data_IF_978968475794
#
_entry.id   IF_978968475794
#
_cell.length_a   1.000
_cell.length_b   1.000
_cell.length_c   1.000
_cell.angle_alpha   90.00
_cell.angle_beta   90.00
_cell.angle_gamma   90.00
#
_symmetry.space_group_name_H-M   'P 1'
#
loop_
_entity.id
_entity.type
_entity.pdbx_description
1 polymer ?
#
# COMPACT_ATOMS: atom_id res chain seq x y z
N UNK A 1 6.34 -5.05 4.56
CA UNK A 1 4.98 -3.78 4.67
C UNK A 1 4.37 -4.56 6.17
N UNK A 2 4.20 -4.32 7.07
CA UNK A 2 3.21 -4.93 8.05
C UNK A 2 2.00 -4.44 8.23
N UNK A 3 1.43 -3.42 7.71
CA UNK A 3 -0.13 -2.84 7.77
C UNK A 3 -0.60 -3.33 7.13
N UNK A 4 -0.66 -4.28 6.13
CA UNK A 4 -1.67 -5.28 5.22
C UNK A 4 -1.70 -6.86 5.17
N UNK A 5 -0.67 -6.84 6.38
CA UNK A 5 -0.78 -8.38 6.94
C UNK A 5 -1.53 -8.07 8.49
N UNK A 6 -1.58 -6.81 9.27
CA UNK A 6 -2.28 -6.71 10.67
C UNK A 6 -3.89 -6.56 9.76
N UNK A 7 -4.16 -5.68 8.89
CA UNK A 7 -5.43 -5.82 8.12
C UNK A 7 -6.38 -7.29 7.75
N UNK A 8 -5.33 -8.24 7.31
CA UNK A 8 -5.54 -9.35 7.14
C UNK A 8 -5.90 -10.43 8.39
N UNK A 9 -4.95 -10.11 9.16
CA UNK A 9 -5.17 -11.00 10.71
C UNK A 9 -6.59 -10.20 11.37
N UNK A 10 -6.89 -9.31 11.13
CA UNK A 10 -8.23 -8.67 11.80
C UNK A 10 -9.03 -9.13 11.17
N UNK A 11 -9.18 -8.89 9.81
CA UNK A 11 -10.28 -9.77 8.71
C UNK A 11 -10.70 -10.86 9.44
N UNK A 12 -9.41 -11.85 9.43
CA UNK A 12 -9.84 -13.25 9.67
C UNK A 12 -9.81 -13.68 11.22
N UNK A 13 -9.63 -12.66 12.18
CA UNK A 13 -10.11 -12.82 13.21
C UNK A 13 -11.47 -12.14 13.58
N UNK A 14 -12.33 -11.77 12.73
CA UNK A 14 -13.43 -11.22 12.62
C UNK A 14 -14.23 -10.07 13.38
N UNK A 15 -12.85 -9.33 13.08
CA UNK A 15 -13.13 -8.01 13.62
C UNK A 15 -12.37 -6.53 12.16
N UNK A 16 -13.05 -6.76 11.19
CA UNK A 16 -12.18 -6.39 9.59
C UNK A 16 -12.38 -4.52 9.90
N UNK A 17 -11.14 -4.16 9.31
CA UNK A 17 -11.14 -2.53 9.40
C UNK A 17 -12.39 -1.95 8.53
N UNK A 18 -13.45 -1.09 8.98
CA UNK A 18 -14.17 -0.50 8.06
C UNK A 18 -13.99 0.65 7.72
N UNK A 19 -13.12 1.52 8.36
CA UNK A 19 -12.30 2.36 7.76
C UNK A 19 -10.86 2.77 7.49
N UNK A 20 -10.24 3.54 6.76
CA UNK A 20 -8.83 3.80 6.65
C UNK A 20 -8.65 5.38 6.88
N UNK A 21 -7.46 6.10 7.35
CA UNK A 21 -7.33 7.43 6.96
C UNK A 21 -6.09 7.54 6.82
N UNK A 22 -5.38 8.18 5.86
CA UNK A 22 -4.45 8.83 6.05
C UNK A 22 -4.19 10.36 6.36
N UNK A 23 -3.69 10.29 7.68
CA UNK A 23 -3.53 11.83 8.22
C UNK A 23 -2.68 12.40 8.23
N UNK A 24 -2.67 13.73 7.85
CA UNK A 24 -1.31 14.64 7.46
C UNK A 24 -1.38 15.75 7.89
N UNK A 25 -0.56 16.75 7.91
CA UNK A 25 -0.45 18.37 8.23
C UNK A 25 -0.33 18.88 6.93
N UNK A 26 -0.31 20.61 7.15
CA UNK A 26 -0.15 21.36 6.17
C UNK A 26 1.18 21.27 5.50
N UNK A 27 2.35 21.11 6.87
CA UNK A 27 3.74 21.00 6.20
C UNK A 27 3.97 19.64 5.40
N UNK A 28 3.41 18.39 5.68
CA UNK A 28 2.71 17.40 4.36
C UNK A 28 2.12 18.01 3.00
N UNK A 29 1.52 18.20 3.25
CA UNK A 29 0.73 18.92 1.72
C UNK A 29 1.91 19.84 1.42
N UNK A 30 2.66 20.75 1.70
CA UNK A 30 3.56 21.51 1.24
C UNK A 30 4.73 20.82 0.47
N UNK A 31 5.08 19.97 1.01
CA UNK A 31 6.57 18.99 0.97
C UNK A 31 6.28 17.91 -0.14
N UNK A 32 5.34 17.25 -0.36
CA UNK A 32 5.60 16.13 -0.77
C UNK A 32 4.35 15.65 -1.86
N UNK A 33 4.32 14.88 -2.99
CA UNK A 33 3.73 14.05 -3.83
C UNK A 33 2.59 13.99 -2.49
N UNK A 34 1.30 14.17 -3.54
CA UNK A 34 0.28 13.00 -2.81
C UNK A 34 -0.57 12.42 -3.79
N UNK A 35 -1.01 11.36 -3.89
CA UNK A 35 -1.82 10.35 -4.79
C UNK A 35 -1.42 10.12 -5.99
N UNK A 36 0.38 10.43 -6.34
CA UNK A 36 0.64 10.53 -7.67
C UNK A 36 0.08 11.35 -8.97
N UNK A 37 -0.89 12.42 -8.33
CA UNK A 37 -1.55 13.82 -8.83
C UNK A 37 -1.36 14.98 -8.44
N UNK A 38 -1.38 15.22 -6.91
CA UNK A 38 -1.11 16.28 -5.95
C UNK A 38 0.28 16.56 -5.99
N UNK A 39 1.03 17.81 -6.60
CA UNK A 39 2.32 17.94 -6.35
C UNK A 39 2.08 19.41 -5.10
N UNK A 40 3.16 18.99 -4.35
CA UNK A 40 3.34 20.09 -3.27
C UNK A 40 3.14 21.36 -3.22
N UNK A 41 2.80 21.43 -1.99
CA UNK A 41 1.04 23.36 -1.82
C UNK A 41 0.02 23.55 -3.02
N UNK A 42 -0.29 22.24 -4.05
CA UNK A 42 -1.53 21.81 -4.74
C UNK A 42 -2.28 21.76 -3.64
N UNK A 43 -3.96 22.11 -3.86
CA UNK A 43 -4.87 21.93 -2.97
C UNK A 43 -5.80 20.90 -3.61
N UNK A 44 -6.28 20.18 -2.25
CA UNK A 44 -6.39 18.74 -2.62
C UNK A 44 -8.24 19.09 -3.06
N UNK A 45 -8.49 18.85 -4.21
CA UNK A 45 -9.46 19.10 -4.99
C UNK A 45 -10.83 19.12 -4.30
N UNK A 46 -11.83 20.37 -4.72
CA UNK A 46 -13.24 20.10 -4.04
C UNK A 46 -13.87 18.81 -4.12
N UNK A 47 -13.83 18.22 -5.21
CA UNK A 47 -14.86 17.17 -5.35
C UNK A 47 -14.28 15.93 -4.44
N UNK A 48 -12.91 16.11 -3.97
CA UNK A 48 -12.65 15.11 -2.88
C UNK A 48 -13.50 15.50 -1.54
N UNK A 49 -13.18 16.68 -1.06
CA UNK A 49 -13.98 16.62 0.12
C UNK A 49 -15.76 16.37 -0.28
N UNK A 50 -15.92 17.13 -1.14
CA UNK A 50 -17.79 16.65 -1.46
C UNK A 50 -18.25 15.07 -1.67
N UNK A 51 -17.41 14.21 -1.89
CA UNK A 51 -17.58 12.90 -2.21
C UNK A 51 -17.06 12.32 -0.68
N UNK A 52 -16.93 12.74 0.17
CA UNK A 52 -16.09 12.24 1.52
C UNK A 52 -14.79 11.41 1.29
N UNK A 53 -13.47 11.96 0.59
CA UNK A 53 -12.67 10.61 0.23
C UNK A 53 -12.05 11.83 0.90
N UNK A 54 -11.91 13.07 0.82
CA UNK A 54 -10.90 13.84 1.96
C UNK A 54 -11.75 14.88 3.10
N UNK A 55 -11.23 15.05 4.45
CA UNK A 55 -11.61 15.70 5.42
C UNK A 55 -10.39 16.83 5.78
N UNK A 56 -10.92 17.84 5.74
CA UNK A 56 -9.59 18.94 6.83
C UNK A 56 -10.44 19.51 7.87
N UNK A 57 -9.81 19.83 8.70
CA UNK A 57 -10.13 20.78 10.14
C UNK A 57 -8.72 21.11 10.76
N UNK A 58 -8.90 22.35 11.37
CA UNK A 58 -8.08 22.95 12.02
C UNK A 58 -7.27 22.35 13.39
N UNK A 59 -7.98 21.48 13.33
CA UNK A 59 -7.00 21.09 14.97
C UNK A 59 -7.99 19.22 14.53
N UNK A 60 -7.48 18.28 15.79
CA UNK A 60 -7.07 16.65 15.80
C UNK A 60 -8.65 16.50 16.34
N UNK A 61 -9.73 17.42 17.11
CA UNK A 61 -10.46 17.25 17.55
C UNK A 61 -11.57 17.56 16.64
N UNK A 62 -11.68 18.23 16.15
CA UNK A 62 -12.65 18.59 15.12
C UNK A 62 -12.37 17.26 13.89
N UNK A 63 -10.75 17.16 13.65
CA UNK A 63 -10.77 16.16 12.74
C UNK A 63 -11.60 14.46 12.97
N UNK A 64 -11.09 13.88 13.95
CA UNK A 64 -11.91 13.09 14.60
C UNK A 64 -12.71 12.78 14.71
N UNK A 65 -13.60 13.68 15.03
CA UNK A 65 -15.14 13.81 14.97
C UNK A 65 -15.32 13.52 13.53
N UNK A 66 -15.16 14.25 11.94
CA UNK A 66 -15.22 14.37 11.17
C UNK A 66 -15.16 13.32 10.20
N UNK A 67 -13.96 12.46 10.42
CA UNK A 67 -13.91 11.30 10.35
C UNK A 67 -14.87 9.91 10.74
N UNK A 68 -15.27 10.51 12.22
CA UNK A 68 -15.81 9.80 12.29
C UNK A 68 -15.68 8.31 13.89
N UNK A 69 -14.38 8.30 13.96
CA UNK A 69 -13.43 8.03 15.11
C UNK A 69 -13.47 8.21 16.40
N UNK A 70 -13.62 7.62 17.57
CA UNK A 70 -13.45 7.96 18.92
C UNK A 70 -12.37 9.17 19.14
N UNK A 71 -12.65 10.65 19.43
CA UNK A 71 -11.62 11.33 19.78
C UNK A 71 -11.20 11.53 20.90
N UNK A 72 -11.51 11.02 21.61
CA UNK A 72 -10.04 10.92 22.82
C UNK A 72 -9.12 9.58 23.02
N UNK A 73 -9.56 8.77 22.01
CA UNK A 73 -8.26 8.00 21.53
C UNK A 73 -7.63 8.28 19.91
N UNK A 74 -8.10 8.99 19.23
CA UNK A 74 -7.69 9.43 18.23
C UNK A 74 -6.73 10.42 18.45
N UNK A 75 -6.93 11.54 19.23
CA UNK A 75 -6.30 12.15 19.82
C UNK A 75 -4.90 11.91 20.79
N UNK A 76 -4.91 10.76 21.99
CA UNK A 76 -3.80 10.09 22.30
C UNK A 76 -3.26 9.66 21.30
N UNK A 77 -3.84 8.85 19.99
CA UNK A 77 -2.71 8.41 19.11
C UNK A 77 -1.81 9.56 18.30
N UNK A 78 -2.51 10.23 17.66
CA UNK A 78 -1.86 11.75 17.54
C UNK A 78 -0.56 12.45 18.44
N UNK A 79 -1.09 12.91 19.55
CA UNK A 79 0.06 12.81 20.64
C UNK A 79 1.36 12.05 20.65
N UNK A 80 1.09 10.29 20.91
CA UNK A 80 1.87 9.97 21.07
C UNK A 80 2.55 9.54 20.00
N UNK A 81 2.17 10.08 18.50
CA UNK A 81 3.01 9.74 17.36
C UNK A 81 3.57 10.92 17.39
N UNK A 82 3.72 12.07 18.16
CA UNK A 82 3.94 13.03 17.64
C UNK A 82 5.07 13.00 18.80
N UNK A 83 4.83 12.66 19.67
CA UNK A 83 6.35 12.62 21.13
C UNK A 83 7.38 11.48 20.25
N UNK A 84 6.39 9.90 19.52
CA UNK A 84 7.95 9.51 19.25
C UNK A 84 8.26 9.74 18.04
N UNK A 85 7.57 10.44 17.29
CA UNK A 85 8.48 11.30 16.15
C UNK A 85 9.71 12.45 16.52
N UNK A 86 9.41 12.76 17.49
CA UNK A 86 10.54 13.52 17.81
C UNK A 86 11.47 13.00 18.71
N UNK A 87 10.89 11.70 19.01
CA UNK A 87 12.31 11.07 19.45
C UNK A 87 13.08 9.65 18.33
N UNK A 88 12.04 9.99 17.64
CA UNK A 88 12.94 9.03 16.54
C UNK A 88 13.14 7.73 16.53
N UNK A 89 11.34 7.24 16.75
CA UNK A 89 11.45 5.61 17.14
C UNK A 89 10.04 5.84 17.28
N UNK A 90 9.47 4.70 16.86
CA UNK A 90 8.15 4.13 16.59
C UNK A 90 8.02 3.09 17.46
N UNK A 91 7.81 2.74 18.87
CA UNK A 91 7.49 1.33 19.40
C UNK A 91 6.83 0.86 19.17
N UNK A 92 5.50 1.30 18.81
CA UNK A 92 4.48 0.61 18.22
C UNK A 92 4.08 0.02 17.10
N UNK A 93 5.20 0.16 16.40
CA UNK A 93 4.59 -0.68 14.93
C UNK A 93 6.47 -0.91 14.29
N UNK A 94 7.51 0.03 14.62
CA UNK A 94 8.54 0.25 14.11
C UNK A 94 9.15 0.80 12.99
N UNK A 95 8.42 1.42 12.10
CA UNK A 95 8.09 2.54 11.36
C UNK A 95 9.90 3.53 11.21
N UNK A 96 10.28 3.02 9.86
CA UNK A 96 11.66 3.54 9.76
C UNK A 96 12.91 2.82 10.01
N UNK A 97 12.65 1.51 10.84
CA UNK A 97 13.78 0.85 11.07
C UNK A 97 14.58 -0.67 9.74
N UNK A 98 13.08 -0.26 8.81
CA UNK A 98 13.82 -1.43 7.68
C UNK A 98 14.87 -0.69 7.06
N UNK A 99 15.06 -0.74 5.91
CA UNK A 99 15.92 -0.50 4.47
C UNK A 99 14.87 -0.14 3.75
N UNK A 100 13.93 -0.57 3.65
CA UNK A 100 12.87 -0.39 3.22
C UNK A 100 11.87 0.88 3.26
N UNK A 101 11.66 1.07 4.30
CA UNK A 101 11.22 2.16 4.95
C UNK A 101 11.79 3.39 4.41
N UNK A 102 13.45 3.50 4.88
CA UNK A 102 14.57 4.34 4.56
C UNK A 102 14.58 5.04 3.25
N UNK A 103 14.32 4.20 2.38
CA UNK A 103 14.43 4.11 0.43
C UNK A 103 13.48 5.13 0.51
N UNK A 104 12.32 5.33 1.10
CA UNK A 104 11.51 6.23 0.60
C UNK A 104 11.33 7.77 2.03
N UNK A 105 11.76 7.82 2.77
CA UNK A 105 12.25 8.70 3.83
C UNK A 105 12.71 10.38 3.28
N UNK A 106 12.12 11.14 4.02
CA UNK A 106 12.87 12.60 3.62
C UNK A 106 14.00 12.94 4.90
N UNK A 107 15.15 12.70 3.53
CA UNK A 107 16.64 12.93 4.48
C UNK A 107 16.74 14.17 5.63
N UNK A 108 15.82 15.10 5.33
CA UNK A 108 15.91 16.59 5.98
C UNK A 108 15.33 16.35 7.22
N UNK A 109 14.69 15.42 7.21
CA UNK A 109 13.73 14.86 8.75
C UNK A 109 14.64 14.50 9.72
N UNK A 110 14.84 15.03 10.71
CA UNK A 110 15.46 13.94 11.63
C UNK A 110 14.81 14.06 13.35
N UNK A 111 15.23 12.98 14.52
CA UNK A 111 16.54 12.06 13.66
C UNK A 111 15.96 10.77 12.98
N UNK A 112 14.46 10.61 12.31
CA UNK A 112 14.56 9.70 11.30
C UNK A 112 13.83 9.99 10.54
N UNK A 113 14.29 9.86 9.47
CA UNK A 113 13.29 10.04 7.73
C UNK A 113 11.92 9.98 7.76
N UNK A 114 11.71 8.84 8.51
CA UNK A 114 9.91 8.66 8.26
C UNK A 114 9.11 9.08 9.18
N UNK A 115 9.63 9.40 10.42
CA UNK A 115 9.30 10.18 11.29
C UNK A 115 9.05 11.34 11.45
N UNK A 116 7.72 12.17 11.17
CA UNK A 116 7.23 13.66 11.33
C UNK A 116 6.53 13.99 12.24
N UNK A 117 6.51 14.83 13.29
CA UNK A 117 5.31 15.20 14.04
C UNK A 117 4.40 16.21 13.05
N UNK A 118 3.08 15.74 13.42
CA UNK A 118 2.38 16.67 12.76
C UNK A 118 1.66 17.50 13.52
N UNK A 119 2.03 19.28 13.41
CA UNK A 119 2.01 20.13 13.93
C UNK A 119 1.69 21.21 13.60
N UNK A 120 1.78 21.28 12.55
CA UNK A 120 0.90 22.81 11.59
C UNK A 120 -0.14 22.66 10.86
N UNK A 121 -1.32 23.12 11.51
CA UNK A 121 -2.92 22.79 10.92
C UNK A 121 -2.95 23.81 9.65
N UNK A 122 -3.70 23.42 8.62
CA UNK A 122 -4.80 22.65 8.54
C UNK A 122 -4.55 21.10 8.88
N UNK A 123 -5.43 20.66 9.05
CA UNK A 123 -4.83 19.00 9.24
C UNK A 123 -5.60 18.06 8.34
N UNK A 124 -5.34 17.16 7.84
CA UNK A 124 -6.25 16.38 6.86
C UNK A 124 -6.20 15.08 7.24
N UNK A 125 -7.14 14.39 6.63
CA UNK A 125 -7.57 12.66 6.88
C UNK A 125 -8.15 12.88 4.87
N UNK A 126 -7.43 11.94 4.43
CA UNK A 126 -7.66 11.04 2.91
C UNK A 126 -7.63 9.78 3.12
N UNK A 127 -9.64 9.07 3.00
CA UNK A 127 -10.17 7.99 2.72
C UNK A 127 -8.99 6.81 2.05
N UNK A 128 -8.03 5.88 2.48
CA UNK A 128 -7.84 4.90 1.97
C UNK A 128 -8.64 3.53 1.89
N UNK A 129 -8.82 2.46 1.16
CA UNK A 129 -9.42 1.97 0.72
C UNK A 129 -8.03 0.80 0.45
N UNK A 130 -8.52 -1.46 0.62
CA UNK A 130 -8.03 -1.65 0.02
C UNK A 130 -7.77 -2.04 -1.43
N UNK A 131 -7.21 -1.81 -2.21
CA UNK A 131 -6.53 -2.10 -3.19
C UNK A 131 -5.68 -3.06 -4.13
N UNK A 132 -5.62 -3.65 -5.16
CA UNK A 132 -5.00 -4.32 -5.50
C UNK A 132 -3.97 -4.04 -6.83
N UNK A 133 -3.27 -4.37 -7.48
CA UNK A 133 -2.12 -3.91 -8.44
C UNK A 133 -2.03 -5.45 -9.28
N UNK A 134 -3.48 -6.24 -9.61
CA UNK A 134 -3.74 -7.46 -10.52
C UNK A 134 -4.05 -8.51 -9.06
N UNK A 135 -4.98 -9.33 -9.30
CA UNK A 135 -4.92 -10.47 -8.50
C UNK A 135 -3.61 -12.09 -8.76
N UNK A 136 -3.61 -12.75 -7.69
CA UNK A 136 -2.58 -13.21 -7.76
C UNK A 136 -2.83 -14.84 -7.78
N UNK A 137 -4.06 -14.94 -8.63
CA UNK A 137 -4.63 -16.90 -8.90
C UNK A 137 -4.33 -16.66 -10.21
N UNK A 138 -4.93 -17.78 -10.81
CA UNK A 138 -4.68 -17.76 -12.44
C UNK A 138 -4.76 -19.41 -12.43
N UNK A 139 -4.49 -19.44 -14.00
CA UNK A 139 -4.59 -20.99 -14.54
C UNK A 139 -2.83 -21.65 -13.69
N UNK A 140 -2.93 -23.13 -13.28
CA UNK A 140 -1.66 -23.65 -13.27
C UNK A 140 -1.06 -23.63 -14.26
N UNK A 141 0.04 -23.36 -14.29
CA UNK A 141 1.15 -23.99 -15.41
C UNK A 141 2.56 -24.20 -15.14
N UNK A 142 2.94 -25.43 -15.92
CA UNK A 142 4.40 -25.70 -15.57
C UNK A 142 5.59 -24.94 -15.53
N UNK A 143 6.96 -25.31 -16.04
CA UNK A 143 8.05 -23.98 -15.77
C UNK A 143 8.43 -23.47 -17.54
N UNK A 144 7.40 -24.29 -18.44
CA UNK A 144 7.35 -23.94 -19.87
C UNK A 144 6.17 -23.31 -20.18
N UNK A 145 5.05 -22.63 -18.96
CA UNK A 145 3.87 -21.79 -19.35
C UNK A 145 3.38 -22.45 -20.00
N UNK A 146 2.93 -23.81 -19.78
CA UNK A 146 1.72 -25.02 -20.16
C UNK A 146 0.54 -25.15 -19.58
N UNK A 147 -0.41 -24.86 -19.70
CA UNK A 147 -1.53 -25.06 -19.19
C UNK A 147 -1.59 -26.62 -18.19
N UNK A 148 -2.08 -26.56 -17.29
CA UNK A 148 -2.19 -27.75 -16.34
C UNK A 148 -3.59 -28.17 -16.25
N UNK A 149 -4.27 -29.23 -16.44
CA UNK A 149 -5.49 -29.70 -15.58
C UNK A 149 -5.22 -29.94 -14.11
N UNK A 150 -6.45 -30.41 -13.67
CA UNK A 150 -6.64 -30.78 -12.46
C UNK A 150 -5.77 -32.27 -11.91
N UNK A 151 -5.51 -32.82 -12.68
CA UNK A 151 -4.90 -33.90 -13.00
C UNK A 151 -3.84 -33.78 -13.04
N UNK A 152 -3.05 -32.53 -13.13
CA UNK A 152 -1.56 -32.34 -13.66
C UNK A 152 -1.47 -32.82 -15.23
N UNK A 153 -2.00 -33.43 -16.14
CA UNK A 153 -2.04 -33.27 -17.18
C UNK A 153 -2.00 -32.05 -18.34
N UNK A 154 -0.86 -31.98 -19.20
CA UNK A 154 -0.63 -30.86 -19.88
C UNK A 154 -2.27 -30.91 -21.03
N UNK A 155 -2.62 -29.38 -21.08
CA UNK A 155 -3.60 -29.49 -22.11
C UNK A 155 -3.09 -28.70 -23.77
N UNK A 156 -2.52 -28.98 -24.62
CA UNK A 156 -1.88 -28.95 -25.59
C UNK A 156 -2.37 -28.04 -26.25
N UNK A 157 -1.42 -27.27 -26.68
CA UNK A 157 -1.66 -25.93 -27.62
C UNK A 157 -1.79 -24.60 -26.30
N UNK A 158 -2.39 -24.98 -24.88
CA UNK A 158 -2.78 -23.68 -24.29
C UNK A 158 -1.76 -23.26 -23.14
N UNK A 159 -1.65 -22.22 -23.13
CA UNK A 159 -0.27 -21.37 -22.25
C UNK A 159 -1.11 -20.13 -21.39
N UNK A 160 -0.26 -20.30 -20.52
CA UNK A 160 -0.63 -19.24 -19.80
C UNK A 160 0.46 -18.56 -18.59
N UNK A 161 0.39 -16.69 -18.74
CA UNK A 161 1.50 -15.97 -18.52
C UNK A 161 1.17 -15.17 -17.57
N UNK A 162 1.94 -14.46 -16.86
CA UNK A 162 0.89 -12.78 -16.11
C UNK A 162 0.35 -13.25 -15.08
N UNK A 163 -0.62 -12.27 -14.85
CA UNK A 163 -2.16 -12.66 -14.27
C UNK A 163 -2.95 -13.36 -14.87
N UNK A 164 -3.02 -14.33 -15.71
CA UNK A 164 -3.53 -14.85 -16.37
C UNK A 164 -3.20 -16.40 -15.09
N UNK A 165 -2.37 -16.56 -15.45
CA UNK A 165 -1.61 -18.12 -14.16
C UNK A 165 -1.34 -17.31 -12.98
N UNK A 166 -1.62 -18.51 -12.45
CA UNK A 166 -1.40 -18.31 -10.91
C UNK A 166 0.33 -17.82 -11.12
N UNK A 167 0.25 -16.81 -9.81
CA UNK A 167 1.83 -16.46 -9.52
C UNK A 167 2.76 -17.00 -8.94
N UNK A 168 4.09 -17.54 -9.40
CA UNK A 168 5.15 -18.09 -8.74
C UNK A 168 5.56 -17.77 -7.67
N UNK A 169 5.07 -16.72 -6.56
CA UNK A 169 5.40 -15.85 -5.40
C UNK A 169 4.97 -16.59 -4.47
N UNK A 170 3.12 -17.15 -4.83
CA UNK A 170 2.40 -17.77 -3.69
C UNK A 170 1.63 -16.21 -3.13
N UNK A 171 1.35 -15.73 -1.93
CA UNK A 171 1.00 -14.71 -0.92
C UNK A 171 2.14 -13.83 -0.53
N UNK A 172 3.13 -14.24 -1.27
CA UNK A 172 3.85 -12.70 -1.43
C UNK A 172 4.67 -12.10 -2.33
N UNK A 173 4.85 -10.70 -2.13
CA UNK A 173 5.13 -9.70 -3.28
C UNK A 173 6.81 -9.69 -3.03
N UNK A 174 7.64 -10.23 -3.95
CA UNK A 174 9.42 -9.92 -3.67
C UNK A 174 9.54 -9.08 -3.85
N UNK A 175 9.33 -8.28 -4.77
CA UNK A 175 10.12 -6.81 -4.75
C UNK A 175 9.14 -6.25 -6.02
N UNK A 176 9.18 -4.77 -6.22
CA UNK A 176 9.15 -3.73 -7.76
C UNK A 176 9.58 -4.69 -8.77
N UNK A 177 8.27 -4.72 -9.92
CA UNK A 177 8.89 -5.61 -11.02
C UNK A 177 8.56 -6.96 -11.24
N UNK A 178 8.09 -7.44 -10.16
CA UNK A 178 7.88 -9.37 -9.76
C UNK A 178 7.19 -9.27 -11.24
N UNK A 179 5.93 -9.16 -10.84
CA UNK A 179 5.05 -9.18 -11.76
C UNK A 179 4.83 -8.76 -13.07
N UNK A 180 5.63 -7.72 -13.82
CA UNK A 180 5.80 -7.69 -15.06
C UNK A 180 6.95 -8.43 -15.77
N UNK A 181 7.86 -8.87 -14.42
CA UNK A 181 9.38 -10.20 -15.01
C UNK A 181 8.70 -11.06 -15.29
N UNK A 182 7.32 -12.08 -14.33
CA UNK A 182 7.21 -13.08 -14.67
C UNK A 182 6.18 -13.04 -15.88
N UNK A 183 5.65 -11.67 -16.23
CA UNK A 183 5.01 -11.94 -17.13
C UNK A 183 5.85 -11.57 -18.62
N UNK A 184 7.31 -11.49 -18.52
CA UNK A 184 7.76 -11.22 -19.78
C UNK A 184 8.58 -12.45 -19.61
N UNK A 185 9.28 -12.86 -18.91
CA UNK A 185 10.28 -14.34 -18.88
C UNK A 185 9.21 -15.37 -19.28
N UNK A 186 7.65 -15.42 -18.60
CA UNK A 186 7.12 -16.81 -19.16
C UNK A 186 6.50 -16.66 -20.71
N UNK A 187 6.34 -15.48 -20.71
CA UNK A 187 5.72 -14.90 -22.71
C UNK A 187 6.95 -15.04 -23.36
N UNK A 188 7.94 -15.45 -22.85
CA UNK A 188 9.50 -16.06 -24.03
C UNK A 188 9.77 -16.95 -23.52
N UNK A 189 9.44 -17.79 -22.96
CA UNK A 189 9.33 -19.15 -22.66
C UNK A 189 8.38 -20.03 -23.41
N UNK A 190 6.87 -19.70 -22.96
CA UNK A 190 5.84 -19.73 -23.76
C UNK A 190 5.33 -19.79 -25.53
N UNK A 191 6.38 -18.86 -25.73
CA UNK A 191 6.80 -18.80 -27.46
C UNK A 191 7.98 -19.38 -28.06
N UNK A 192 8.72 -19.62 -26.95
CA UNK A 192 9.86 -21.12 -27.37
C UNK A 192 9.36 -22.20 -27.64
N UNK A 193 8.74 -22.57 -26.66
CA UNK A 193 8.02 -23.73 -26.81
C UNK A 193 6.98 -24.23 -27.75
N UNK A 194 6.05 -23.14 -28.22
CA UNK A 194 4.80 -23.12 -28.88
C UNK A 194 5.40 -23.36 -30.39
N UNK A 195 7.29 -22.62 -30.92
CA UNK A 195 7.75 -22.83 -31.93
C UNK A 195 8.34 -23.65 -32.13
N UNK A 196 8.24 -24.78 -30.50
CA UNK A 196 9.56 -26.08 -31.27
C UNK A 196 11.22 -25.65 -31.10
N UNK A 197 11.22 -24.49 -30.69
CA UNK A 197 12.65 -23.65 -30.78
C UNK A 197 13.46 -24.22 -29.01
N UNK A 198 12.59 -24.93 -28.63
CA UNK A 198 13.27 -25.60 -27.01
C UNK A 198 13.00 -27.38 -27.26
#
# INVERSE_FOLDING_TARGET
MTFGQRLLELERAGSPVESMWIVFDQQYRNSYVFGAQLFPRMRIPQRWYDAGIAVRADDFAELGARIGVPVPEFTTTVTRFNENAAAGVDPDFARGRSAYDRYYGDPTISPNPNLRALTKGPFYAVKMVLSDLGTCGGLTADHRARVLREDGAVINGLYAIGNTAANAFGTTYPGAGATIAQGLVYGYIAARDAAGAD
#
